data_IF_143955701050
#
_entry.id   IF_143955701050
#
_cell.length_a   1.000
_cell.length_b   1.000
_cell.length_c   1.000
_cell.angle_alpha   90.00
_cell.angle_beta   90.00
_cell.angle_gamma   90.00
#
_symmetry.space_group_name_H-M   'P 1'
#
loop_
_entity.id
_entity.type
_entity.pdbx_description
1 polymer ?
#
# COMPACT_ATOMS: atom_id res chain seq x y z
N UNK A 1 20.80 -67.13 26.02
CA UNK A 1 20.33 -68.01 24.84
C UNK A 1 19.37 -67.29 24.46
N UNK A 2 20.04 -66.43 23.23
CA UNK A 2 19.32 -66.71 21.65
C UNK A 2 17.95 -65.91 21.28
N UNK A 3 18.32 -65.40 20.02
CA UNK A 3 18.15 -65.33 19.14
C UNK A 3 17.35 -65.16 18.37
N UNK A 4 16.66 -64.11 17.51
CA UNK A 4 17.21 -63.92 16.28
C UNK A 4 16.11 -63.25 15.39
N UNK A 5 16.27 -62.04 14.55
CA UNK A 5 16.13 -61.48 13.64
C UNK A 5 14.68 -61.92 12.65
N UNK A 6 14.31 -61.01 12.44
CA UNK A 6 13.75 -60.72 10.69
C UNK A 6 13.31 -59.59 10.38
N UNK A 7 14.18 -59.03 9.54
CA UNK A 7 13.75 -57.68 8.26
C UNK A 7 12.90 -58.39 7.54
N UNK A 8 12.10 -57.47 7.49
CA UNK A 8 11.14 -57.96 6.38
C UNK A 8 10.92 -56.53 5.32
N UNK A 9 10.73 -56.72 4.04
CA UNK A 9 11.36 -55.72 3.14
C UNK A 9 9.55 -54.73 3.29
N UNK A 10 10.52 -53.45 3.16
CA UNK A 10 9.49 -51.94 3.10
C UNK A 10 9.24 -52.25 1.22
N UNK A 11 8.53 -53.08 0.43
CA UNK A 11 8.74 -53.42 -0.92
C UNK A 11 7.18 -53.89 -1.22
N UNK A 12 6.63 -54.42 -0.13
CA UNK A 12 5.24 -55.46 -0.39
C UNK A 12 4.18 -54.49 0.20
N UNK A 13 4.23 -53.53 0.48
CA UNK A 13 2.94 -52.46 1.05
C UNK A 13 2.43 -52.17 -0.04
N UNK A 14 2.43 -52.17 -1.41
CA UNK A 14 2.60 -50.85 -2.26
C UNK A 14 1.45 -52.11 -3.57
N UNK A 15 1.06 -52.80 -3.02
CA UNK A 15 0.21 -53.83 -3.59
C UNK A 15 -1.31 -54.38 -3.78
N UNK A 16 -2.20 -53.91 -2.87
CA UNK A 16 -3.43 -54.08 -2.25
C UNK A 16 -4.08 -53.23 -2.17
N UNK A 17 -5.17 -52.43 -3.27
CA UNK A 17 -5.84 -50.98 -2.49
C UNK A 17 -5.87 -49.98 -3.63
N UNK A 18 -5.77 -50.70 -5.30
CA UNK A 18 -6.94 -50.45 -6.14
C UNK A 18 -8.23 -50.90 -6.52
N UNK A 19 -9.53 -50.53 -5.83
CA UNK A 19 -10.51 -50.63 -6.65
C UNK A 19 -11.44 -49.95 -5.40
N UNK A 20 -12.18 -49.42 -5.98
CA UNK A 20 -13.69 -48.73 -5.82
C UNK A 20 -13.89 -47.90 -4.17
N UNK A 21 -14.04 -46.42 -5.24
CA UNK A 21 -15.33 -46.05 -4.34
C UNK A 21 -15.06 -44.45 -5.29
N UNK A 22 -15.56 -43.83 -6.28
CA UNK A 22 -16.44 -42.55 -6.06
C UNK A 22 -15.56 -41.37 -5.95
N UNK A 23 -15.57 -41.15 -7.90
CA UNK A 23 -14.98 -39.33 -8.07
C UNK A 23 -15.84 -38.40 -7.47
N UNK A 24 -15.57 -37.45 -7.41
CA UNK A 24 -16.15 -36.28 -6.95
C UNK A 24 -15.65 -35.35 -5.57
N UNK A 25 -14.07 -34.94 -5.57
CA UNK A 25 -13.92 -33.44 -5.21
C UNK A 25 -12.10 -33.45 -5.20
N UNK A 26 -12.01 -33.52 -6.51
CA UNK A 26 -10.35 -33.57 -6.82
C UNK A 26 -10.21 -32.18 -8.25
N UNK A 27 -11.06 -31.30 -8.05
CA UNK A 27 -10.76 -29.59 -8.58
C UNK A 27 -10.56 -28.54 -7.98
N UNK A 28 -9.83 -28.82 -7.10
CA UNK A 28 -9.49 -27.39 -6.82
C UNK A 28 -8.14 -26.91 -6.05
N UNK A 29 -6.97 -28.09 -5.83
CA UNK A 29 -5.69 -27.51 -5.53
C UNK A 29 -4.65 -27.76 -6.75
N UNK A 30 -5.12 -27.77 -7.95
CA UNK A 30 -3.56 -27.65 -8.36
C UNK A 30 -3.19 -25.99 -8.54
N UNK A 31 -2.10 -25.43 -7.02
CA UNK A 31 -1.55 -24.63 -7.34
C UNK A 31 -0.04 -24.43 -7.11
N UNK A 32 0.66 -23.82 -7.64
CA UNK A 32 1.87 -23.46 -7.50
C UNK A 32 3.18 -24.63 -8.07
N UNK A 33 2.57 -25.36 -8.65
CA UNK A 33 3.37 -25.86 -9.42
C UNK A 33 4.30 -25.00 -10.37
N UNK A 34 5.78 -25.19 -10.43
CA UNK A 34 6.59 -24.12 -11.10
C UNK A 34 6.23 -23.98 -12.54
N UNK A 35 6.15 -23.33 -13.09
CA UNK A 35 5.81 -23.03 -14.63
C UNK A 35 7.09 -23.50 -15.28
N UNK A 36 7.14 -24.59 -15.28
CA UNK A 36 8.28 -25.76 -16.17
C UNK A 36 7.44 -26.07 -17.43
N UNK A 37 6.77 -25.18 -18.14
CA UNK A 37 6.23 -25.40 -19.56
C UNK A 37 6.81 -24.39 -20.54
N UNK A 38 6.60 -24.59 -21.84
CA UNK A 38 7.26 -23.67 -22.87
C UNK A 38 6.54 -22.40 -22.98
N UNK A 39 5.75 -21.50 -21.85
CA UNK A 39 5.91 -20.20 -22.18
C UNK A 39 5.85 -19.78 -20.92
N UNK A 40 7.02 -19.84 -20.38
CA UNK A 40 7.16 -18.73 -18.73
C UNK A 40 6.64 -18.09 -18.91
N UNK A 41 5.69 -16.79 -19.79
CA UNK A 41 5.48 -15.58 -19.49
C UNK A 41 4.55 -15.61 -18.79
N UNK A 42 5.08 -14.66 -17.78
CA UNK A 42 3.87 -14.01 -16.28
C UNK A 42 2.87 -12.74 -17.04
N UNK A 43 1.83 -13.44 -16.84
CA UNK A 43 0.65 -11.68 -17.61
C UNK A 43 0.20 -11.19 -15.98
N UNK A 44 0.19 -9.83 -16.76
CA UNK A 44 0.12 -9.20 -15.81
C UNK A 44 -1.36 -8.41 -15.84
N UNK A 45 -1.53 -8.17 -15.11
CA UNK A 45 -3.33 -7.31 -15.04
C UNK A 45 -2.65 -5.53 -14.71
N UNK A 46 -2.79 -4.37 -15.44
CA UNK A 46 -3.13 -3.10 -14.18
C UNK A 46 -4.17 -3.04 -14.48
N UNK A 47 -4.71 -2.65 -12.73
CA UNK A 47 -5.95 -1.99 -12.30
C UNK A 47 -6.00 -0.39 -11.49
N UNK A 48 -6.40 0.59 -12.40
CA UNK A 48 -6.39 1.76 -12.17
C UNK A 48 -5.27 2.38 -13.17
N UNK A 49 -5.24 3.06 -14.58
CA UNK A 49 -5.06 4.04 -15.66
C UNK A 49 -4.33 4.99 -15.58
N UNK A 50 -3.98 5.97 -13.72
CA UNK A 50 -3.63 7.11 -13.94
C UNK A 50 -2.25 6.84 -13.91
N UNK A 51 -1.39 7.99 -13.71
CA UNK A 51 -0.21 8.22 -14.11
C UNK A 51 0.84 7.34 -12.77
N UNK A 52 0.79 6.94 -11.81
CA UNK A 52 1.21 5.99 -10.95
C UNK A 52 0.88 4.32 -11.14
N UNK A 53 -0.10 4.17 -11.54
CA UNK A 53 -0.86 3.26 -12.80
C UNK A 53 0.35 2.93 -13.62
N UNK A 54 0.22 3.72 -14.60
CA UNK A 54 0.92 3.82 -15.69
C UNK A 54 2.30 3.11 -15.47
N UNK A 55 3.27 4.22 -14.39
CA UNK A 55 4.39 3.72 -13.93
C UNK A 55 4.90 2.75 -13.13
N UNK A 56 3.82 2.22 -12.17
CA UNK A 56 3.82 0.67 -12.01
C UNK A 56 3.86 -0.30 -13.34
N UNK A 57 3.37 -0.27 -13.97
CA UNK A 57 3.16 -1.10 -15.45
C UNK A 57 4.52 -1.09 -15.90
N UNK A 58 5.24 0.48 -16.21
CA UNK A 58 6.29 0.67 -16.66
C UNK A 58 7.39 -0.21 -16.41
N UNK A 59 7.20 -0.10 -15.10
CA UNK A 59 8.65 -0.99 -13.67
C UNK A 59 8.82 -2.02 -13.89
N UNK A 60 7.32 -2.53 -13.53
CA UNK A 60 6.71 -4.10 -13.76
C UNK A 60 7.93 -4.44 -15.46
N UNK A 61 7.11 -3.79 -16.76
CA UNK A 61 7.60 -4.33 -17.90
C UNK A 61 9.10 -4.02 -18.38
N UNK A 62 9.97 -3.39 -17.18
CA UNK A 62 11.22 -2.91 -17.23
C UNK A 62 12.03 -3.64 -16.49
N UNK A 63 11.59 -4.89 -15.68
CA UNK A 63 11.86 -5.95 -15.13
C UNK A 63 13.05 -7.11 -15.86
N UNK A 64 13.99 -7.81 -15.62
CA UNK A 64 14.25 -8.80 -16.43
C UNK A 64 13.61 -9.92 -16.52
N UNK A 65 12.40 -10.19 -15.89
CA UNK A 65 11.42 -11.42 -16.26
C UNK A 65 10.76 -11.09 -17.45
N UNK A 66 10.50 -11.96 -18.00
CA UNK A 66 9.49 -12.63 -18.91
C UNK A 66 8.06 -12.10 -18.70
N UNK A 67 7.78 -11.01 -18.58
CA UNK A 67 6.03 -10.42 -18.22
C UNK A 67 5.66 -9.64 -19.90
N UNK A 68 4.35 -10.08 -19.42
CA UNK A 68 3.54 -9.60 -20.65
C UNK A 68 2.04 -8.66 -20.17
N UNK A 69 2.23 -7.56 -20.35
CA UNK A 69 0.93 -7.06 -19.98
C UNK A 69 -0.21 -7.76 -21.10
N UNK A 70 -1.58 -7.85 -19.87
CA UNK A 70 -2.84 -8.89 -21.02
C UNK A 70 -3.70 -7.93 -20.59
N UNK A 71 -4.23 -7.72 -19.72
CA UNK A 71 -5.57 -6.51 -19.47
C UNK A 71 -5.24 -5.42 -18.70
N UNK A 72 -6.26 -4.59 -18.82
CA UNK A 72 -5.96 -3.04 -18.49
C UNK A 72 -7.31 -2.28 -17.53
N UNK A 73 -7.92 -1.91 -16.71
CA UNK A 73 -9.18 -1.69 -15.97
C UNK A 73 -8.81 -0.05 -15.24
N UNK A 74 -9.98 0.62 -15.96
CA UNK A 74 -10.14 1.59 -15.25
C UNK A 74 -11.69 2.49 -14.98
N UNK A 75 -11.87 3.33 -14.46
CA UNK A 75 -13.00 3.88 -14.12
C UNK A 75 -13.44 4.53 -15.56
N UNK A 76 -12.62 5.23 -16.46
CA UNK A 76 -12.43 6.31 -16.78
C UNK A 76 -11.79 5.63 -17.95
N UNK A 77 -12.37 6.37 -19.42
CA UNK A 77 -11.54 5.81 -20.62
C UNK A 77 -10.45 6.59 -21.14
N UNK A 78 -10.78 7.82 -20.88
CA UNK A 78 -9.45 8.97 -21.13
C UNK A 78 -8.28 8.44 -20.24
N UNK A 79 -8.21 7.79 -19.29
CA UNK A 79 -7.07 7.35 -18.43
C UNK A 79 -6.18 6.10 -19.43
N UNK A 80 -7.26 5.06 -19.42
CA UNK A 80 -7.13 4.13 -20.02
C UNK A 80 -6.45 4.35 -21.22
N UNK A 81 -7.44 5.25 -22.33
CA UNK A 81 -6.11 5.69 -23.27
C UNK A 81 -4.89 6.03 -23.83
N UNK A 82 -4.73 7.07 -22.73
CA UNK A 82 -3.64 7.21 -22.09
C UNK A 82 -2.53 6.29 -21.77
N UNK A 83 -2.98 5.53 -20.93
CA UNK A 83 -1.81 4.90 -20.38
C UNK A 83 -1.78 3.55 -21.26
N UNK A 84 -2.63 2.62 -21.92
CA UNK A 84 -2.25 2.09 -22.94
C UNK A 84 -1.67 2.54 -24.52
N UNK A 85 -1.91 3.92 -24.95
CA UNK A 85 -1.04 3.75 -25.74
C UNK A 85 0.37 4.24 -25.26
N UNK A 86 0.60 5.15 -23.91
CA UNK A 86 2.23 5.32 -23.45
C UNK A 86 2.89 3.68 -23.17
N UNK A 87 2.07 2.66 -22.39
CA UNK A 87 2.78 1.60 -22.56
C UNK A 87 3.17 0.54 -23.71
N UNK A 88 2.27 0.77 -24.87
CA UNK A 88 2.10 0.32 -25.85
C UNK A 88 3.66 1.16 -26.69
N UNK A 89 3.79 2.01 -26.86
CA UNK A 89 4.42 2.73 -27.65
C UNK A 89 6.17 2.16 -27.23
N UNK A 90 5.95 2.47 -25.85
CA UNK A 90 7.17 1.90 -24.98
C UNK A 90 7.59 0.47 -25.21
N UNK A 91 7.06 -0.26 -24.84
CA UNK A 91 6.99 -1.54 -24.58
C UNK A 91 6.50 -2.91 -25.85
N UNK A 92 5.98 -2.43 -26.50
CA UNK A 92 5.66 -3.08 -27.82
C UNK A 92 4.95 -4.28 -27.78
N UNK A 93 5.91 -5.40 -27.96
CA UNK A 93 5.30 -7.08 -27.80
C UNK A 93 5.16 -7.66 -26.43
N UNK A 94 5.47 -6.21 -25.94
CA UNK A 94 5.03 -6.73 -24.11
C UNK A 94 3.74 -6.24 -23.49
N UNK A 95 3.37 -5.42 -24.78
CA UNK A 95 1.78 -4.69 -23.93
C UNK A 95 0.66 -6.04 -24.96
N UNK A 96 -0.03 -6.63 -24.73
CA UNK A 96 -1.10 -6.80 -25.85
C UNK A 96 -2.56 -7.05 -25.08
N UNK A 97 -2.95 -5.98 -24.95
CA UNK A 97 -4.41 -5.65 -24.72
C UNK A 97 -4.85 -5.24 -25.83
N UNK A 98 -5.80 -6.18 -26.50
CA UNK A 98 -6.96 -5.62 -27.60
C UNK A 98 -7.65 -5.09 -26.64
N UNK A 99 -8.58 -4.22 -27.78
CA UNK A 99 -10.08 -3.29 -27.44
C UNK A 99 -10.83 -4.42 -26.13
N UNK A 100 -11.24 -5.96 -26.51
CA UNK A 100 -11.81 -6.39 -25.73
C UNK A 100 -11.11 -6.84 -24.19
N UNK A 101 -9.79 -6.86 -24.22
CA UNK A 101 -9.19 -6.84 -22.68
C UNK A 101 -9.11 -5.46 -21.91
N UNK A 102 -9.54 -4.36 -22.44
CA UNK A 102 -9.82 -3.15 -21.81
C UNK A 102 -11.01 -2.38 -21.26
N UNK A 103 -10.79 -3.00 -19.88
CA UNK A 103 -12.02 -2.90 -19.21
C UNK A 103 -12.62 -1.63 -18.29
N UNK A 104 -13.66 -0.87 -18.52
CA UNK A 104 -14.06 0.45 -17.89
C UNK A 104 -15.49 0.79 -17.38
N UNK A 105 -15.47 1.09 -16.14
CA UNK A 105 -16.22 1.00 -14.85
C UNK A 105 -15.78 0.55 -13.64
N UNK A 106 -16.81 0.59 -12.38
CA UNK A 106 -16.11 0.09 -11.31
C UNK A 106 -16.10 -1.37 -11.01
N UNK A 107 -16.47 -1.93 -11.68
CA UNK A 107 -16.53 -3.83 -12.15
C UNK A 107 -15.64 -4.38 -12.90
N UNK A 108 -14.89 -3.43 -13.57
CA UNK A 108 -13.58 -3.65 -15.04
C UNK A 108 -12.41 -4.23 -13.94
N UNK A 109 -11.99 -4.16 -12.64
CA UNK A 109 -11.12 -4.90 -12.37
C UNK A 109 -11.47 -6.34 -11.95
N UNK A 110 -12.70 -6.91 -11.91
CA UNK A 110 -12.77 -8.57 -11.81
C UNK A 110 -12.49 -9.21 -13.01
N UNK A 111 -12.86 -8.62 -14.04
CA UNK A 111 -12.58 -9.23 -15.38
C UNK A 111 -10.91 -8.98 -16.03
N UNK A 112 -10.42 -7.90 -15.28
CA UNK A 112 -8.93 -7.94 -15.75
C UNK A 112 -8.18 -8.98 -14.58
N UNK A 113 -8.18 -8.60 -13.70
CA UNK A 113 -7.48 -9.97 -12.42
C UNK A 113 -7.88 -11.11 -12.63
N UNK A 114 -8.78 -11.62 -13.55
CA UNK A 114 -9.38 -12.83 -13.78
C UNK A 114 -8.45 -13.69 -15.07
N UNK A 115 -7.65 -12.80 -15.96
CA UNK A 115 -6.88 -13.38 -16.95
C UNK A 115 -5.40 -12.81 -16.84
N UNK A 116 -4.88 -12.46 -15.02
CA UNK A 116 -3.18 -12.21 -15.51
C UNK A 116 -3.32 -13.59 -13.80
N UNK A 117 -2.02 -13.72 -13.81
CA UNK A 117 -1.20 -14.07 -12.90
C UNK A 117 -0.54 -13.24 -11.84
N UNK A 118 -0.38 -12.27 -12.24
CA UNK A 118 -0.11 -11.19 -10.91
C UNK A 118 -0.93 -9.60 -11.74
N UNK A 119 -1.39 -9.05 -10.48
CA UNK A 119 -2.23 -7.86 -10.83
C UNK A 119 -1.22 -6.68 -9.77
N UNK A 120 -1.17 -5.45 -10.71
CA UNK A 120 -0.55 -4.06 -10.31
C UNK A 120 -2.55 -3.51 -9.53
N UNK A 121 -2.25 -2.68 -8.02
CA UNK A 121 -3.12 -2.11 -8.38
C UNK A 121 -2.67 -0.68 -7.91
N UNK A 122 -3.94 0.14 -8.36
CA UNK A 122 -3.13 1.99 -8.95
C UNK A 122 -4.34 2.49 -8.59
N UNK A 123 -5.54 2.26 -8.27
CA UNK A 123 -6.71 3.05 -8.08
C UNK A 123 -6.45 3.90 -6.52
N UNK A 124 -7.39 4.60 -6.66
CA UNK A 124 -7.53 5.57 -5.67
C UNK A 124 -7.35 4.92 -4.24
N UNK A 125 -7.00 4.36 -2.88
CA UNK A 125 -6.92 4.14 -2.20
C UNK A 125 -7.99 3.22 -1.14
N UNK A 126 -9.04 3.92 -1.62
CA UNK A 126 -10.54 3.05 -0.63
C UNK A 126 -11.18 1.90 -1.30
N UNK A 127 -10.45 2.21 -2.79
CA UNK A 127 -10.79 1.07 -3.70
C UNK A 127 -10.09 -0.36 -2.91
N UNK A 128 -8.63 0.04 -2.97
CA UNK A 128 -7.65 -0.91 -2.55
C UNK A 128 -8.26 -2.61 -2.08
N UNK A 129 -8.73 -2.51 -1.03
CA UNK A 129 -9.03 -3.73 -0.23
C UNK A 129 -10.33 -4.31 -0.86
N UNK A 130 -11.10 -4.18 -1.68
CA UNK A 130 -12.27 -5.16 -2.72
C UNK A 130 -11.02 -5.52 -3.54
N UNK A 131 -10.36 -4.93 -4.54
CA UNK A 131 -9.61 -5.42 -5.58
C UNK A 131 -8.17 -6.00 -4.96
N UNK A 132 -7.85 -6.10 -3.92
CA UNK A 132 -6.95 -7.02 -3.29
C UNK A 132 -7.36 -7.93 -2.56
N UNK A 133 -8.57 -8.55 -2.15
CA UNK A 133 -9.47 -9.32 -1.52
C UNK A 133 -9.79 -9.97 -2.71
N UNK A 134 -10.19 -9.50 -4.17
CA UNK A 134 -11.04 -10.39 -5.05
C UNK A 134 -9.28 -10.84 -6.07
N UNK A 135 -8.47 -10.45 -5.93
CA UNK A 135 -6.79 -10.32 -6.67
C UNK A 135 -6.47 -11.84 -5.67
N UNK A 136 -7.03 -11.58 -4.45
CA UNK A 136 -6.10 -13.08 -3.74
C UNK A 136 -6.93 -14.04 -3.97
N UNK A 137 -8.52 -13.92 -3.87
CA UNK A 137 -9.53 -15.23 -4.20
C UNK A 137 -9.13 -15.91 -4.93
N UNK A 138 -8.69 -15.03 -6.42
CA UNK A 138 -8.60 -15.76 -7.62
C UNK A 138 -7.39 -16.38 -7.55
N UNK A 139 -6.71 -16.32 -6.37
CA UNK A 139 -5.27 -16.93 -6.50
C UNK A 139 -3.65 -16.18 -7.20
N UNK A 140 -4.13 -14.88 -7.39
CA UNK A 140 -2.97 -14.12 -7.59
C UNK A 140 -2.33 -13.51 -6.80
N UNK A 141 -0.97 -13.13 -7.76
CA UNK A 141 0.41 -12.29 -6.74
C UNK A 141 -0.25 -10.98 -6.70
N UNK A 142 0.16 -10.16 -6.09
CA UNK A 142 -0.16 -8.55 -6.10
C UNK A 142 0.93 -7.67 -6.04
N UNK A 143 1.15 -6.69 -6.63
CA UNK A 143 1.89 -5.20 -6.15
C UNK A 143 0.15 -4.76 -6.22
N UNK A 144 0.46 -3.75 -4.70
CA UNK A 144 -0.42 -2.60 -4.63
C UNK A 144 0.36 -1.54 -3.70
N UNK A 145 -0.19 -0.38 -4.59
CA UNK A 145 -0.08 0.81 -3.71
C UNK A 145 -0.42 0.82 -2.78
N UNK A 146 0.79 1.72 -2.09
CA UNK A 146 -0.06 2.78 -0.66
C UNK A 146 -1.31 4.00 -1.04
N UNK A 147 -1.98 4.15 -0.16
CA UNK A 147 -2.50 3.32 0.92
C UNK A 147 -2.92 2.12 0.44
N UNK A 148 -3.04 1.27 1.71
CA UNK A 148 -3.76 -0.35 1.17
C UNK A 148 -5.41 0.11 1.63
N UNK A 149 -5.79 1.21 2.20
CA UNK A 149 -7.37 1.66 2.62
C UNK A 149 -7.05 2.65 3.73
N UNK A 150 -8.33 3.43 3.25
CA UNK A 150 -8.52 5.12 4.19
C UNK A 150 -9.29 4.97 5.45
N UNK A 151 -10.35 3.40 6.01
CA UNK A 151 -10.90 3.70 6.78
C UNK A 151 -10.58 2.20 7.57
N UNK A 152 -10.87 1.51 8.71
CA UNK A 152 -11.06 0.77 9.85
C UNK A 152 -11.62 -0.33 9.10
N UNK A 153 -12.87 -0.54 8.19
CA UNK A 153 -13.16 -1.54 7.57
C UNK A 153 -12.64 -2.19 6.86
N UNK A 154 -11.95 -1.50 5.89
CA UNK A 154 -10.99 -1.54 5.05
C UNK A 154 -9.70 -2.39 5.27
N UNK A 155 -8.95 -1.97 6.84
CA UNK A 155 -7.94 -2.23 7.16
C UNK A 155 -8.19 -3.82 7.56
N UNK A 156 -9.24 -4.22 8.06
CA UNK A 156 -9.61 -5.28 8.67
C UNK A 156 -9.71 -5.94 7.09
N UNK A 157 -10.83 -5.34 6.43
CA UNK A 157 -10.33 -6.52 5.18
C UNK A 157 -9.52 -6.83 4.10
N UNK A 158 -8.22 -5.96 4.02
CA UNK A 158 -7.00 -6.26 4.35
C UNK A 158 -6.31 -7.13 4.63
N UNK A 159 -6.23 -7.02 6.24
CA UNK A 159 -5.56 -8.44 7.00
C UNK A 159 -5.77 -9.67 6.75
N UNK A 160 -7.64 -9.49 6.59
CA UNK A 160 -8.32 -10.65 6.41
C UNK A 160 -7.74 -11.40 5.22
N UNK A 161 -8.03 -10.36 4.11
CA UNK A 161 -7.43 -11.00 2.81
C UNK A 161 -5.57 -11.23 2.82
N UNK A 162 -4.83 -10.42 3.93
CA UNK A 162 -3.36 -10.83 3.79
C UNK A 162 -2.62 -12.58 4.64
N UNK A 163 -3.83 -12.68 5.34
CA UNK A 163 -3.60 -13.86 5.91
C UNK A 163 -4.40 -15.25 4.86
N UNK A 164 -5.08 -14.74 3.86
CA UNK A 164 -5.60 -16.04 2.86
C UNK A 164 -4.52 -15.90 1.86
N UNK A 165 -4.09 -14.84 1.42
CA UNK A 165 -2.60 -14.71 0.76
C UNK A 165 -1.74 -15.35 1.28
N UNK A 166 -0.99 -15.08 2.46
CA UNK A 166 -0.14 -16.19 3.17
C UNK A 166 -0.32 -17.33 3.29
N UNK A 167 -1.43 -18.08 3.10
CA UNK A 167 -2.15 -19.63 3.14
C UNK A 167 -1.72 -20.16 1.65
N UNK A 168 -1.86 -19.17 1.14
CA UNK A 168 -2.21 -19.64 -0.65
C UNK A 168 -0.81 -19.54 -1.27
N UNK A 169 0.46 -18.98 -0.42
CA UNK A 169 2.20 -18.53 -0.67
C UNK A 169 1.69 -17.80 -1.78
N UNK A 170 1.22 -16.76 -1.78
CA UNK A 170 0.86 -15.38 -3.06
C UNK A 170 2.08 -14.35 -2.46
N UNK A 171 2.77 -13.79 -3.45
CA UNK A 171 3.90 -12.91 -3.38
C UNK A 171 3.04 -11.68 -3.05
N UNK A 172 2.63 -10.82 -2.05
CA UNK A 172 2.20 -9.21 -1.78
C UNK A 172 3.19 -8.00 -1.48
N UNK A 173 3.59 -7.35 -2.69
CA UNK A 173 4.30 -6.19 -2.25
C UNK A 173 2.89 -4.99 -1.85
N UNK A 174 3.81 -4.33 -1.07
CA UNK A 174 3.02 -2.44 -0.94
C UNK A 174 4.27 -1.34 -1.66
N UNK A 175 3.71 -0.92 -2.51
CA UNK A 175 4.60 0.18 -2.82
C UNK A 175 5.13 1.33 -1.42
N UNK A 176 5.40 0.96 -0.45
CA UNK A 176 6.15 1.70 0.09
C UNK A 176 7.59 1.25 -0.18
N UNK A 177 7.99 2.32 -1.34
CA UNK A 177 9.20 2.06 -1.76
C UNK A 177 10.38 2.49 -1.27
N UNK A 178 10.49 3.52 0.07
CA UNK A 178 11.55 3.50 1.16
C UNK A 178 12.12 1.88 1.90
N UNK A 179 11.16 1.20 2.04
CA UNK A 179 11.72 -0.14 2.21
C UNK A 179 12.56 -1.14 1.04
N UNK A 180 12.44 -0.35 0.03
CA UNK A 180 12.84 -0.78 -1.22
C UNK A 180 14.57 -0.23 -1.19
N UNK A 181 14.24 1.33 -0.82
CA UNK A 181 15.76 2.21 -1.04
C UNK A 181 16.83 1.67 0.24
N UNK A 182 17.70 1.60 -0.79
CA UNK A 182 19.37 1.51 0.04
C UNK A 182 19.68 2.09 1.04
N UNK A 183 19.59 3.45 1.15
CA UNK A 183 19.90 3.81 2.21
C UNK A 183 19.21 3.71 3.21
N UNK A 184 17.49 3.43 3.25
CA UNK A 184 16.61 3.37 4.52
C UNK A 184 16.89 1.58 4.56
N UNK A 185 17.23 0.56 4.20
CA UNK A 185 17.46 -1.01 4.38
C UNK A 185 18.90 -0.68 5.04
N UNK A 186 19.42 -0.32 4.79
CA UNK A 186 21.43 -0.35 5.44
C UNK A 186 20.95 0.57 6.91
N UNK A 187 20.58 1.87 7.20
CA UNK A 187 20.51 2.40 8.38
C UNK A 187 19.41 1.61 9.14
N UNK A 188 18.48 1.08 8.78
CA UNK A 188 17.55 0.96 9.52
C UNK A 188 17.56 -0.89 10.16
N UNK A 189 18.74 -1.48 9.47
CA UNK A 189 19.73 -2.31 9.52
C UNK A 189 20.34 -2.61 10.90
N UNK A 190 21.46 -1.45 10.79
CA UNK A 190 22.22 -0.78 11.56
C UNK A 190 21.48 -0.63 13.28
N UNK A 191 20.31 0.43 13.21
CA UNK A 191 18.98 0.99 14.11
C UNK A 191 19.10 -0.61 14.87
N UNK A 192 17.96 -1.48 14.18
CA UNK A 192 17.77 -3.02 14.50
C UNK A 192 19.10 -3.45 15.35
N UNK A 193 20.38 -3.32 14.82
CA UNK A 193 21.61 -4.05 15.49
C UNK A 193 21.81 -2.95 16.87
N UNK A 194 21.20 -2.15 17.02
CA UNK A 194 21.61 -1.39 18.61
C UNK A 194 22.76 -0.40 18.40
N UNK A 195 23.02 -0.18 16.80
CA UNK A 195 23.99 1.07 16.74
C UNK A 195 23.74 2.54 17.70
N UNK A 196 22.15 2.81 17.65
CA UNK A 196 21.39 4.25 18.61
C UNK A 196 21.20 3.97 19.59
N UNK A 197 21.01 2.57 20.35
CA UNK A 197 20.53 2.18 21.18
C UNK A 197 18.74 2.24 20.91
N UNK A 198 18.13 1.67 22.37
CA UNK A 198 16.93 1.86 22.26
C UNK A 198 16.06 3.23 22.02
N UNK A 199 15.13 3.35 20.85
CA UNK A 199 14.67 4.44 20.02
C UNK A 199 13.66 5.29 21.65
N UNK A 200 14.14 6.10 22.05
CA UNK A 200 13.39 6.87 22.89
C UNK A 200 12.49 8.01 22.39
N UNK A 201 12.85 8.58 21.03
CA UNK A 201 11.64 9.49 20.35
C UNK A 201 12.18 9.68 18.76
N UNK A 202 11.40 10.50 18.05
CA UNK A 202 11.95 10.99 17.06
C UNK A 202 10.76 12.17 16.35
N UNK A 203 10.91 12.42 15.20
CA UNK A 203 10.17 13.19 14.46
C UNK A 203 10.29 12.41 13.01
N UNK A 204 9.30 12.92 11.92
CA UNK A 204 9.21 12.52 11.09
C UNK A 204 8.60 13.34 10.22
N UNK A 205 8.62 13.74 9.02
CA UNK A 205 7.79 14.90 8.36
C UNK A 205 7.99 14.87 6.81
N UNK A 206 6.23 15.24 6.53
CA UNK A 206 6.05 15.46 4.92
C UNK A 206 5.93 16.95 4.87
N UNK A 207 6.36 17.73 5.03
CA UNK A 207 5.79 19.16 4.56
C UNK A 207 6.05 19.61 3.45
N UNK A 208 5.62 19.67 2.71
CA UNK A 208 5.58 20.04 1.06
C UNK A 208 4.15 21.05 0.54
N UNK A 209 4.64 21.80 -0.34
CA UNK A 209 3.65 22.75 -0.97
C UNK A 209 2.31 21.71 -2.09
N UNK A 210 2.28 20.74 -1.43
CA UNK A 210 0.83 19.61 -2.10
C UNK A 210 0.32 19.42 -3.09
N UNK A 211 -0.43 18.75 -4.06
CA UNK A 211 -0.66 17.74 -5.16
C UNK A 211 -1.64 19.17 -5.92
N UNK A 212 -1.41 18.07 -6.76
CA UNK A 212 -2.58 18.78 -8.17
C UNK A 212 -4.20 19.10 -7.58
N UNK A 213 -4.75 19.76 -8.28
CA UNK A 213 -6.39 20.26 -7.80
C UNK A 213 -6.76 19.78 -9.39
N UNK A 214 -8.04 18.96 -9.24
CA UNK A 214 -8.98 19.16 -10.89
C UNK A 214 -10.22 19.72 -10.89
N UNK A 215 -10.52 20.97 -10.74
CA UNK A 215 -11.33 21.68 -10.43
C UNK A 215 -12.41 20.60 -11.05
N UNK A 216 -14.27 20.96 -10.54
CA UNK A 216 -15.25 20.73 -11.06
C UNK A 216 -15.69 21.05 -12.50
N UNK A 217 -15.62 19.96 -13.85
CA UNK A 217 -16.64 20.59 -14.45
C UNK A 217 -18.22 20.48 -14.62
N UNK A 218 -19.16 21.44 -15.68
CA UNK A 218 -20.15 21.20 -15.11
C UNK A 218 -21.44 20.35 -15.35
N UNK A 219 -20.74 19.36 -16.05
CA UNK A 219 -21.97 18.64 -16.70
C UNK A 219 -21.48 16.67 -15.91
N UNK A 220 -20.36 17.07 -14.62
CA UNK A 220 -20.15 15.74 -13.84
C UNK A 220 -20.72 15.70 -13.04
N UNK A 221 -21.11 14.34 -12.59
CA UNK A 221 -22.15 14.06 -11.06
C UNK A 221 -21.05 14.40 -9.78
N UNK A 222 -21.59 14.16 -8.89
CA UNK A 222 -20.99 14.37 -7.90
C UNK A 222 -19.85 13.04 -7.83
N UNK A 223 -20.06 11.73 -7.95
CA UNK A 223 -19.71 10.10 -8.50
C UNK A 223 -18.37 10.65 -8.91
N UNK A 224 -18.55 11.60 -10.41
CA UNK A 224 -17.26 11.62 -11.07
C UNK A 224 -16.59 12.65 -10.47
N UNK A 225 -16.86 13.72 -10.10
CA UNK A 225 -16.19 14.85 -9.90
C UNK A 225 -14.42 14.00 -8.55
N UNK A 226 -15.38 13.62 -7.54
CA UNK A 226 -14.94 13.50 -6.09
C UNK A 226 -14.17 12.37 -6.91
N UNK A 227 -14.15 10.98 -8.05
CA UNK A 227 -13.46 10.73 -8.33
C UNK A 227 -12.11 10.77 -9.28
N UNK A 228 -12.54 12.01 -9.61
CA UNK A 228 -11.57 12.71 -10.77
C UNK A 228 -10.65 13.27 -10.01
N UNK A 229 -11.04 14.34 -8.36
CA UNK A 229 -10.21 15.31 -8.01
C UNK A 229 -10.19 14.36 -6.68
N UNK A 230 -9.48 12.72 -6.70
CA UNK A 230 -9.91 12.13 -5.84
C UNK A 230 -8.97 12.20 -4.33
N UNK A 231 -8.03 12.84 -4.56
CA UNK A 231 -6.91 13.47 -3.61
C UNK A 231 -7.23 14.43 -2.34
N UNK A 232 -8.73 15.04 -2.27
CA UNK A 232 -9.39 15.70 -1.79
C UNK A 232 -10.56 15.18 -1.29
N UNK A 233 -11.14 13.61 -0.82
CA UNK A 233 -11.78 12.89 -0.60
C UNK A 233 -11.37 11.66 0.31
N UNK A 234 -12.16 11.69 1.94
CA UNK A 234 -11.30 10.55 2.51
C UNK A 234 -11.87 9.64 1.87
N UNK A 235 -12.83 9.15 1.52
CA UNK A 235 -13.38 7.59 1.34
C UNK A 235 -12.56 7.53 -0.09
N UNK A 236 -11.83 8.36 -0.49
CA UNK A 236 -10.64 8.05 -2.03
C UNK A 236 -9.52 7.85 -1.16
N UNK A 237 -8.94 8.80 -0.34
CA UNK A 237 -7.79 9.21 -0.17
C UNK A 237 -7.54 8.79 1.43
N UNK A 238 -8.02 9.27 1.45
CA UNK A 238 -8.19 9.21 3.41
C UNK A 238 -7.47 10.16 4.19
N UNK A 239 -7.32 11.19 3.62
CA UNK A 239 -6.56 12.85 3.92
C UNK A 239 -5.12 12.73 3.03
N UNK A 240 -4.12 13.40 3.35
CA UNK A 240 -3.16 13.60 3.26
C UNK A 240 -2.33 12.71 4.32
N UNK A 241 -2.26 12.87 5.12
CA UNK A 241 -1.68 12.33 6.21
C UNK A 241 -1.69 10.93 5.96
N UNK A 242 -3.05 10.26 5.09
CA UNK A 242 -2.83 8.93 4.95
C UNK A 242 -2.49 8.55 3.90
N UNK A 243 -2.52 9.30 2.55
CA UNK A 243 -2.25 9.01 1.53
C UNK A 243 -0.89 9.33 1.07
N UNK A 244 -0.14 10.27 2.03
CA UNK A 244 0.83 10.86 1.14
C UNK A 244 2.36 10.38 2.50
N UNK A 245 1.94 11.07 3.99
CA UNK A 245 2.86 11.07 5.15
C UNK A 245 2.67 9.66 5.67
N UNK A 246 1.94 8.72 5.15
CA UNK A 246 2.17 6.86 5.43
C UNK A 246 3.60 6.88 4.93
N UNK A 247 4.37 7.23 3.97
CA UNK A 247 5.23 6.62 3.81
C UNK A 247 6.45 7.27 5.12
N UNK A 248 6.69 8.15 5.67
CA UNK A 248 7.47 8.35 6.99
C UNK A 248 6.63 7.89 8.05
N UNK A 249 5.20 7.76 8.27
CA UNK A 249 4.79 7.22 9.50
C UNK A 249 5.43 5.55 9.80
N UNK A 250 5.13 4.62 8.49
CA UNK A 250 5.91 3.70 8.11
C UNK A 250 7.27 3.53 8.74
N UNK A 251 8.14 4.18 8.44
CA UNK A 251 9.69 4.27 8.98
C UNK A 251 9.71 4.00 10.41
N UNK A 252 8.89 5.32 11.18
CA UNK A 252 8.79 5.68 12.37
C UNK A 252 8.34 4.22 13.14
N UNK A 253 7.49 3.19 12.41
CA UNK A 253 6.99 1.84 12.72
C UNK A 253 8.34 1.23 12.54
N UNK A 254 9.00 1.01 11.12
CA UNK A 254 9.96 0.16 10.85
C UNK A 254 11.23 0.60 11.75
N UNK A 255 11.70 2.06 12.20
CA UNK A 255 12.82 2.02 13.09
C UNK A 255 12.56 1.60 14.44
N UNK A 256 11.10 1.50 15.23
CA UNK A 256 10.80 1.39 16.18
C UNK A 256 10.60 -0.25 16.12
N UNK A 257 10.74 -0.92 15.08
CA UNK A 257 9.99 -2.39 15.07
C UNK A 257 8.66 -2.58 15.64
N UNK A 258 7.58 -1.93 15.74
CA UNK A 258 6.63 -1.89 16.77
C UNK A 258 5.35 -0.40 16.42
N UNK A 259 4.38 -0.61 16.48
CA UNK A 259 2.83 -0.02 16.47
C UNK A 259 2.64 0.78 17.22
N UNK A 260 2.00 2.59 17.34
CA UNK A 260 1.88 2.97 18.75
C UNK A 260 0.58 2.23 19.27
N UNK A 261 0.84 2.43 20.33
CA UNK A 261 -0.60 2.50 21.25
C UNK A 261 -1.61 2.93 21.26
N UNK A 262 -1.44 4.80 21.19
CA UNK A 262 -2.29 5.77 21.21
C UNK A 262 -1.37 6.54 20.16
N UNK A 263 -2.83 7.72 19.74
CA UNK A 263 -2.15 8.58 19.22
C UNK A 263 -3.05 10.07 19.32
N UNK A 264 -2.52 11.10 19.66
CA UNK A 264 -3.33 12.53 19.92
C UNK A 264 -2.31 13.51 18.95
N UNK A 265 -3.01 14.49 18.81
CA UNK A 265 -2.64 15.86 17.78
C UNK A 265 -3.53 16.91 17.48
N UNK A 266 -3.27 17.41 16.87
CA UNK A 266 -3.94 18.88 16.31
C UNK A 266 -3.59 18.82 14.52
N UNK A 267 -4.83 18.92 14.17
CA UNK A 267 -4.80 19.60 12.80
C UNK A 267 -6.10 20.62 12.01
N UNK A 268 -6.07 20.76 10.65
CA UNK A 268 -7.09 21.70 10.58
C UNK A 268 -6.72 21.62 8.98
N UNK A 269 -8.27 22.31 8.57
CA UNK A 269 -7.59 23.45 7.11
C UNK A 269 -7.85 24.75 7.08
N UNK A 270 -6.36 25.09 6.47
CA UNK A 270 -5.72 26.56 7.35
C UNK A 270 -5.84 27.59 5.51
N UNK A 271 -5.16 26.67 4.88
CA UNK A 271 -4.29 26.96 3.16
C UNK A 271 -5.35 26.50 2.02
N UNK A 272 -5.63 25.55 2.38
CA UNK A 272 -6.43 25.31 0.86
C UNK A 272 -8.17 25.22 1.63
N UNK A 273 -8.64 26.47 1.18
CA UNK A 273 -10.02 26.32 2.14
C UNK A 273 -10.97 26.86 0.36
N UNK A 274 -10.52 26.60 -0.58
CA UNK A 274 -12.02 26.52 -1.68
C UNK A 274 -12.91 25.10 -1.52
N UNK A 275 -13.48 25.25 -3.24
CA UNK A 275 -14.56 24.52 -3.34
C UNK A 275 -14.33 23.51 -3.77
N UNK A 276 -12.70 23.40 -4.37
CA UNK A 276 -12.28 22.03 -5.05
C UNK A 276 -10.90 21.35 -4.16
N UNK A 277 -10.86 22.12 -3.20
CA UNK A 277 -10.25 21.51 -1.94
C UNK A 277 -11.11 20.12 -0.82
N UNK A 278 -12.19 19.83 -1.68
CA UNK A 278 -13.17 18.34 -0.71
C UNK A 278 -13.11 18.59 0.73
N UNK A 279 -13.26 17.66 1.65
CA UNK A 279 -13.50 18.03 2.92
C UNK A 279 -11.95 17.58 3.77
N UNK A 280 -10.87 17.33 3.09
CA UNK A 280 -9.47 17.02 3.93
C UNK A 280 -9.02 17.97 4.59
N UNK A 281 -8.35 17.88 5.72
CA UNK A 281 -7.23 18.70 6.36
C UNK A 281 -5.93 19.41 5.23
N UNK A 282 -5.40 20.52 5.49
CA UNK A 282 -4.29 20.75 5.04
C UNK A 282 -2.87 20.59 5.86
N UNK A 283 -3.30 20.20 7.32
CA UNK A 283 -2.17 19.92 8.10
C UNK A 283 -2.34 19.21 9.01
N UNK A 284 -1.27 18.58 9.51
CA UNK A 284 -1.30 17.35 10.53
C UNK A 284 -0.03 17.51 11.97
N UNK A 285 -0.26 17.49 12.98
CA UNK A 285 1.01 17.62 13.73
C UNK A 285 0.43 16.48 15.12
N UNK A 286 0.83 14.90 15.18
CA UNK A 286 0.55 13.93 16.00
C UNK A 286 1.34 13.38 16.68
N UNK A 287 1.25 12.71 17.80
CA UNK A 287 2.01 12.27 18.64
C UNK A 287 1.81 10.82 18.81
N UNK A 288 3.11 10.03 18.31
CA UNK A 288 2.79 8.86 17.91
C UNK A 288 3.60 7.84 19.39
N UNK A 289 2.55 7.56 20.29
CA UNK A 289 3.12 6.66 21.75
C UNK A 289 3.05 5.59 21.52
N UNK A 290 4.31 4.77 21.40
CA UNK A 290 4.37 3.13 21.89
C UNK A 290 4.23 2.66 23.10
N UNK A 291 4.21 1.60 23.18
CA UNK A 291 3.90 0.81 25.16
C UNK A 291 5.41 0.70 25.33
N UNK A 292 6.55 0.92 25.27
CA UNK A 292 7.62 1.49 25.63
C UNK A 292 8.00 2.91 26.34
N UNK A 293 6.62 3.73 26.06
CA UNK A 293 6.84 5.47 26.07
C UNK A 293 7.18 6.23 25.46
N UNK A 294 8.22 5.76 24.52
CA UNK A 294 8.73 6.84 23.51
C UNK A 294 7.60 7.25 22.44
N UNK A 295 7.98 8.61 22.06
CA UNK A 295 6.98 9.44 21.56
C UNK A 295 7.87 9.83 19.73
N UNK A 296 6.91 9.37 18.94
CA UNK A 296 7.94 10.10 17.79
C UNK A 296 6.48 11.20 17.31
N UNK A 297 7.08 12.45 17.05
CA UNK A 297 6.03 13.76 16.36
C UNK A 297 6.02 13.23 14.83
N UNK A 298 4.83 12.98 14.44
CA UNK A 298 4.22 13.26 13.15
C UNK A 298 3.78 14.57 12.69
N UNK A 299 4.46 15.27 11.76
CA UNK A 299 4.26 15.99 10.91
C UNK A 299 3.72 16.51 9.63
N UNK A 300 2.61 16.48 8.76
CA UNK A 300 2.61 16.78 7.45
C UNK A 300 1.67 18.33 7.33
N UNK A 301 1.90 18.79 6.28
CA UNK A 301 1.27 19.91 5.50
C UNK A 301 1.41 19.88 4.17
N UNK A 302 0.52 20.31 3.52
CA UNK A 302 0.47 21.38 2.22
C UNK A 302 0.41 23.24 1.95
N UNK A 303 1.21 23.32 2.45
CA UNK A 303 1.67 24.90 2.10
C UNK A 303 2.54 25.20 1.29
N UNK A 304 1.87 25.93 0.52
CA UNK A 304 2.26 26.87 -0.99
C UNK A 304 3.49 27.67 -0.29
N UNK A 305 4.50 27.67 -1.10
CA UNK A 305 5.72 28.94 -0.76
C UNK A 305 6.37 28.99 0.51
N UNK A 306 6.15 27.87 1.13
CA UNK A 306 6.56 27.57 2.51
C UNK A 306 8.24 26.52 2.45
N UNK A 307 8.92 26.11 3.62
CA UNK A 307 9.69 25.79 3.23
C UNK A 307 9.35 23.86 3.18
N UNK A 308 10.07 23.66 2.73
CA UNK A 308 9.70 22.17 2.57
C UNK A 308 10.88 21.60 3.21
N UNK A 309 10.29 20.17 3.89
CA UNK A 309 10.90 18.70 4.42
C UNK A 309 10.50 17.63 4.75
N UNK A 310 11.02 17.02 3.96
CA UNK A 310 10.78 15.40 3.61
C UNK A 310 11.69 14.38 4.27
N UNK A 311 11.68 14.42 5.70
CA UNK A 311 12.60 13.16 6.12
C UNK A 311 12.10 12.91 8.02
N UNK A 312 13.30 11.78 8.24
CA UNK A 312 12.73 11.46 9.60
C UNK A 312 14.22 11.28 10.64
N UNK A 313 14.16 11.53 11.90
CA UNK A 313 15.07 11.93 12.79
C UNK A 313 15.04 10.78 13.97
N UNK A 314 15.50 10.09 14.68
CA UNK A 314 15.16 9.48 15.71
C UNK A 314 16.08 9.34 16.62
N UNK A 315 15.83 9.68 18.03
CA UNK A 315 16.97 9.64 19.14
C UNK A 315 17.13 8.57 19.90
N UNK A 316 18.25 7.63 20.29
CA UNK A 316 18.21 6.63 20.67
C UNK A 316 18.95 6.59 22.05
N UNK A 317 19.11 5.80 23.06
CA UNK A 317 19.96 5.93 24.44
C UNK A 317 21.31 5.82 23.73
N UNK A 318 22.08 5.70 22.78
CA UNK A 318 23.06 5.71 22.57
C UNK A 318 24.00 6.43 21.39
N UNK A 319 23.02 6.93 20.91
CA UNK A 319 23.08 7.78 19.34
C UNK A 319 21.89 8.40 19.12
N UNK A 320 21.90 8.69 17.44
CA UNK A 320 20.81 9.35 16.80
C UNK A 320 21.08 9.38 14.99
N UNK A 321 19.62 9.59 14.56
CA UNK A 321 19.80 9.27 13.39
C UNK A 321 19.56 10.43 12.19
N UNK A 322 19.66 10.58 10.94
CA UNK A 322 18.74 11.15 9.90
C UNK A 322 18.52 10.53 9.20
N UNK A 323 17.34 10.71 8.29
CA UNK A 323 17.19 9.58 7.38
C UNK A 323 16.37 10.64 6.07
N UNK A 324 16.21 10.13 5.38
CA UNK A 324 15.67 11.21 4.00
C UNK A 324 15.61 10.62 2.22
N UNK A 325 14.31 10.73 1.94
CA UNK A 325 14.23 9.87 0.59
C UNK A 325 15.07 10.68 -0.59
N UNK A 326 16.21 11.41 -0.37
CA UNK A 326 16.82 11.72 -0.98
C UNK A 326 18.59 11.42 -0.92
N UNK A 327 18.31 10.00 -0.52
CA UNK A 327 19.37 8.94 -0.32
C UNK A 327 20.21 9.08 1.03
N UNK A 328 20.33 9.86 1.98
CA UNK A 328 20.51 10.28 3.32
C UNK A 328 20.15 9.05 4.33
N UNK A 329 21.49 8.84 4.89
CA UNK A 329 21.43 7.70 5.92
C UNK A 329 22.43 7.90 6.99
N UNK A 330 22.56 9.03 8.14
CA UNK A 330 23.31 9.34 9.14
C UNK A 330 23.04 8.82 10.29
N UNK A 331 23.86 7.76 11.15
CA UNK A 331 24.16 7.78 12.65
C UNK A 331 25.34 8.32 12.91
N UNK A 332 24.62 9.02 14.47
CA UNK A 332 25.79 9.39 15.64
C UNK A 332 25.99 8.63 16.61
N UNK A 333 26.76 8.96 17.21
CA UNK A 333 26.88 8.52 18.60
C UNK A 333 26.48 10.07 19.38
N UNK A 334 26.80 9.47 20.84
CA UNK A 334 25.74 10.38 21.61
C UNK A 334 27.35 11.29 21.84
N UNK A 335 28.66 11.48 21.66
CA UNK A 335 29.48 12.46 21.32
C UNK A 335 29.33 13.39 19.91
N UNK A 336 28.15 13.10 19.45
CA UNK A 336 27.82 13.63 18.03
C UNK A 336 28.80 13.36 17.27
N UNK A 337 29.75 12.44 17.11
CA UNK A 337 30.67 11.58 16.18
C UNK A 337 30.10 10.86 15.35
N UNK A 338 30.06 11.01 14.03
CA UNK A 338 29.24 10.00 12.67
C UNK A 338 30.15 8.57 12.99
N UNK A 339 29.15 7.76 13.17
CA UNK A 339 28.98 6.53 13.10
C UNK A 339 29.22 5.44 11.84
N UNK A 340 28.62 6.36 11.34
CA UNK A 340 27.42 5.62 9.32
C UNK A 340 26.96 6.85 8.92
N UNK A 341 27.57 6.71 7.60
CA UNK A 341 27.17 7.61 6.17
C UNK A 341 26.88 6.74 5.04
N UNK A 342 25.91 6.69 4.74
CA UNK A 342 25.52 5.78 3.43
C UNK A 342 25.84 7.45 2.40
N UNK A 343 26.29 6.48 1.81
CA UNK A 343 26.57 6.87 -0.15
C UNK A 343 25.60 7.56 -0.74
N UNK A 344 25.30 8.87 -1.02
CA UNK A 344 24.25 9.62 -1.56
C UNK A 344 24.31 9.59 -3.52
N UNK A 345 25.22 8.62 -3.95
CA UNK A 345 25.39 8.53 -5.51
C UNK A 345 25.36 6.87 -5.46
N UNK A 346 24.69 6.71 -6.74
CA UNK A 346 25.21 5.02 -6.83
C UNK A 346 23.47 4.06 -6.17
N UNK A 347 22.75 4.77 -6.17
CA UNK A 347 21.79 3.98 -5.40
C UNK A 347 20.74 3.43 -6.58
N UNK A 348 20.37 2.53 -6.63
CA UNK A 348 18.96 2.08 -7.52
C UNK A 348 17.65 2.83 -7.02
N UNK A 349 16.54 2.80 -8.52
CA UNK A 349 15.52 3.90 -8.05
C UNK A 349 14.70 2.41 -7.41
N UNK A 350 14.14 3.16 -5.80
CA UNK A 350 13.58 1.87 -5.28
C UNK A 350 12.15 1.96 -6.01
N UNK A 351 11.71 2.55 -6.79
CA UNK A 351 10.65 2.03 -7.28
C UNK A 351 10.53 1.07 -8.81
N UNK A 352 11.91 0.76 -9.16
CA UNK A 352 12.50 -0.22 -9.90
C UNK A 352 12.61 -1.20 -8.64
N UNK A 353 13.35 -1.27 -8.06
CA UNK A 353 13.95 -2.33 -7.12
C UNK A 353 12.49 -3.45 -6.85
N UNK A 354 11.70 -2.59 -6.45
CA UNK A 354 10.22 -3.43 -5.64
C UNK A 354 9.68 -4.12 -6.47
N UNK A 355 9.64 -3.69 -7.76
CA UNK A 355 9.23 -4.64 -9.03
C UNK A 355 10.04 -5.74 -9.43
N UNK A 356 11.70 -5.21 -9.55
CA UNK A 356 12.54 -6.12 -9.96
C UNK A 356 13.00 -7.45 -8.58
N UNK A 357 12.36 -7.03 -7.52
CA UNK A 357 12.44 -8.19 -6.20
C UNK A 357 11.41 -9.15 -6.65
N UNK A 358 9.83 -8.40 -6.49
CA UNK A 358 8.70 -9.19 -6.90
C UNK A 358 8.96 -10.10 -7.60
N UNK A 359 8.93 -9.66 -9.21
CA UNK A 359 9.21 -10.31 -10.20
C UNK A 359 10.52 -11.82 -10.53
N UNK A 360 11.40 -10.93 -10.02
CA UNK A 360 12.77 -12.16 -10.02
C UNK A 360 12.52 -13.68 -8.66
N UNK A 361 11.14 -13.24 -7.48
CA UNK A 361 10.97 -14.06 -7.12
C UNK A 361 9.67 -15.08 -7.45
N UNK A 362 8.65 -14.26 -8.28
CA UNK A 362 7.84 -15.08 -8.73
C UNK A 362 8.37 -15.68 -9.82
N UNK A 363 8.54 -15.21 -10.52
CA UNK A 363 9.62 -16.10 -11.98
C UNK A 363 10.44 -17.60 -11.53
N UNK A 364 11.12 -17.18 -9.95
CA UNK A 364 11.89 -18.42 -9.68
C UNK A 364 10.28 -19.75 -8.80
N UNK A 365 8.93 -19.29 -8.61
CA UNK A 365 8.63 -19.75 -7.53
C UNK A 365 8.47 -19.65 -6.29
N UNK A 366 9.63 -18.40 -6.01
CA UNK A 366 9.44 -18.25 -4.28
C UNK A 366 8.61 -17.61 -3.79
N UNK A 367 8.24 -18.14 -2.27
CA UNK A 367 7.19 -16.89 -1.84
C UNK A 367 8.44 -16.36 -0.55
N UNK A 368 8.09 -15.09 -0.76
CA UNK A 368 9.19 -13.90 -0.67
C UNK A 368 8.50 -12.93 0.28
N UNK A 369 7.50 -12.57 -0.47
CA UNK A 369 6.66 -11.25 0.18
C UNK A 369 5.15 -11.31 0.77
N UNK A 370 4.84 -10.75 1.43
CA UNK A 370 3.95 -11.01 2.38
C UNK A 370 3.44 -9.56 3.25
N UNK A 371 3.99 -8.18 2.30
CA UNK A 371 3.96 -6.60 2.63
C UNK A 371 2.58 -6.60 3.36
N UNK A 372 1.34 -6.84 3.07
CA UNK A 372 0.00 -6.64 2.80
C UNK A 372 -0.11 -6.72 4.33
N UNK A 373 -0.04 -6.91 5.57
CA UNK A 373 0.01 -6.99 7.28
C UNK A 373 0.58 -6.07 7.58
N UNK A 374 1.75 -5.54 7.01
CA UNK A 374 3.03 -4.75 7.24
C UNK A 374 1.95 -3.47 6.91
N UNK A 375 1.64 -3.12 5.52
CA UNK A 375 1.25 -2.13 5.01
C UNK A 375 -0.17 -1.77 5.69
N UNK A 376 -0.97 -2.59 6.04
CA UNK A 376 -2.32 -2.04 6.44
C UNK A 376 -2.01 -1.88 8.19
N UNK A 377 -1.42 -2.31 8.53
CA UNK A 377 -0.50 -1.23 9.94
C UNK A 377 -0.04 0.09 10.12
N UNK A 378 0.40 -0.07 9.08
CA UNK A 378 1.03 1.21 8.52
C UNK A 378 0.14 2.64 8.36
N UNK A 379 -0.76 1.99 7.48
CA UNK A 379 -1.76 2.52 7.32
C UNK A 379 -2.90 2.96 8.45
N UNK A 380 -2.91 2.17 9.08
CA UNK A 380 -3.50 2.22 10.54
C UNK A 380 -3.20 2.87 11.23
N UNK A 381 -2.05 3.15 11.66
CA UNK A 381 -1.45 4.31 12.17
C UNK A 381 -1.76 5.78 11.32
N UNK A 382 -1.73 5.61 10.33
CA UNK A 382 -2.00 7.24 9.51
C UNK A 382 -3.51 7.67 9.92
N UNK A 383 -4.15 6.70 9.71
CA UNK A 383 -5.64 6.37 9.96
C UNK A 383 -6.23 7.22 11.68
N UNK A 384 -5.59 6.80 12.49
CA UNK A 384 -5.78 6.69 13.99
C UNK A 384 -5.17 8.65 14.25
N UNK A 385 -4.20 9.22 13.29
CA UNK A 385 -3.80 10.55 13.12
C UNK A 385 -4.76 11.41 12.60
N UNK A 386 -5.44 11.05 11.21
CA UNK A 386 -6.28 11.56 11.68
C UNK A 386 -7.47 11.62 12.10
N UNK A 387 -8.03 10.24 12.73
CA UNK A 387 -9.08 9.91 13.99
C UNK A 387 -8.69 11.29 14.42
N UNK A 388 -7.68 11.35 15.14
CA UNK A 388 -7.24 12.13 16.51
C UNK A 388 -7.19 13.73 16.17
N UNK A 389 -6.65 13.92 14.82
CA UNK A 389 -6.55 15.31 14.34
C UNK A 389 -8.22 15.91 13.99
N UNK A 390 -8.96 15.08 13.69
CA UNK A 390 -10.42 15.51 13.76
C UNK A 390 -11.27 15.24 14.39
N UNK A 391 -11.24 14.28 15.49
CA UNK A 391 -11.87 14.52 16.89
C UNK A 391 -11.50 15.60 17.86
N UNK A 392 -10.33 16.03 17.90
CA UNK A 392 -9.33 16.17 19.14
C UNK A 392 -9.33 15.09 20.31
N UNK A 393 -9.38 14.01 20.12
CA UNK A 393 -9.06 13.05 21.39
C UNK A 393 -7.47 12.03 20.90
N UNK A 394 -7.79 11.42 22.13
CA UNK A 394 -6.12 10.81 22.19
C UNK A 394 -7.19 9.20 21.39
N UNK A 395 -6.97 8.81 20.19
CA UNK A 395 -6.97 7.46 19.79
C UNK A 395 -6.07 6.24 20.15
N UNK A 396 -6.89 5.30 20.74
CA UNK A 396 -5.91 4.01 20.87
C UNK A 396 -6.45 3.13 19.55
N UNK A 397 -5.25 2.11 19.79
CA UNK A 397 -5.45 1.01 18.64
C UNK A 397 -6.13 0.14 18.35
N UNK A 398 -6.79 -0.52 19.59
CA UNK A 398 -7.82 -1.03 19.85
C UNK A 398 -8.74 -0.40 19.16
N UNK A 399 -9.58 0.50 19.47
CA UNK A 399 -10.24 1.36 19.38
C UNK A 399 -10.31 1.91 17.65
N UNK A 400 -9.32 2.02 17.03
CA UNK A 400 -9.35 2.61 16.23
C UNK A 400 -9.68 1.17 14.88
N UNK A 401 -9.16 0.56 15.10
CA UNK A 401 -8.92 -1.11 14.30
C UNK A 401 -10.33 -1.79 14.45
N UNK A 402 -10.94 -1.69 15.70
CA UNK A 402 -12.44 -2.10 15.76
C UNK A 402 -13.34 -1.28 15.13
N UNK A 403 -13.38 0.26 15.10
CA UNK A 403 -14.02 1.35 14.63
C UNK A 403 -15.39 0.70 13.40
N UNK A 404 -16.32 1.10 13.10
CA UNK A 404 -17.12 0.66 12.22
C UNK A 404 -17.82 1.94 11.12
N UNK A 405 -16.87 2.74 11.12
CA UNK A 405 -17.33 4.11 10.28
C UNK A 405 -16.58 3.96 9.14
N UNK A 406 -17.72 3.22 7.79
CA UNK A 406 -17.39 2.80 6.85
C UNK A 406 -16.93 3.94 6.23
N UNK A 407 -16.46 5.03 5.37
CA UNK A 407 -16.00 6.19 4.87
C UNK A 407 -16.61 5.44 3.10
N UNK A 408 -16.75 4.57 2.47
CA UNK A 408 -16.77 3.88 1.49
C UNK A 408 -18.40 4.23 1.06
N UNK A 409 -18.72 4.72 -0.46
CA UNK A 409 -20.05 5.05 -0.53
C UNK A 409 -20.74 3.63 -0.32
N UNK A 410 -22.10 3.52 0.02
CA UNK A 410 -22.71 2.26 -0.22
C UNK A 410 -23.33 1.68 -1.71
N UNK A 411 -23.01 2.35 -2.84
CA UNK A 411 -23.46 2.01 -4.00
C UNK A 411 -22.54 3.00 -4.73
N UNK A 412 -21.51 2.03 -6.07
CA UNK A 412 -21.02 2.50 -7.03
C UNK A 412 -21.55 2.33 -7.73
N UNK A 413 -22.21 3.41 -8.57
CA UNK A 413 -22.75 4.04 -9.64
C UNK A 413 -22.35 5.22 -9.79
N UNK A 414 -22.22 5.70 -11.44
CA UNK A 414 -22.15 7.29 -11.66
C UNK A 414 -23.03 8.48 -11.47
N UNK A 415 -24.69 8.22 -11.18
CA UNK A 415 -25.60 8.63 -10.93
C UNK A 415 -25.84 8.26 -9.07
N UNK A 416 -24.65 7.42 -8.35
CA UNK A 416 -24.73 7.66 -7.14
C UNK A 416 -24.47 8.66 -6.45
N UNK A 417 -24.88 9.14 -4.95
CA UNK A 417 -24.34 9.87 -4.28
C UNK A 417 -22.66 9.47 -3.83
N UNK A 418 -21.54 9.91 -3.47
CA UNK A 418 -20.58 9.45 -2.05
C UNK A 418 -21.66 10.27 -1.05
N UNK A 419 -20.97 9.38 0.12
CA UNK A 419 -21.63 9.85 1.68
C UNK A 419 -21.16 11.31 2.02
N UNK A 420 -20.16 12.25 1.39
CA UNK A 420 -20.48 13.64 1.93
C UNK A 420 -20.49 14.25 0.69
N UNK A 421 -21.15 15.17 1.04
CA UNK A 421 -21.87 16.11 -0.18
C UNK A 421 -21.84 17.69 -0.16
N UNK A 422 -21.61 18.30 -1.03
CA UNK A 422 -21.08 19.68 -1.24
C UNK A 422 -23.03 20.73 -0.42
N UNK A 423 -22.29 21.76 0.01
CA UNK A 423 -23.39 22.49 0.37
C UNK A 423 -23.78 23.67 -0.72
N UNK A 424 -25.08 24.56 -0.86
CA UNK A 424 -25.59 25.25 -1.82
C UNK A 424 -24.20 26.19 -2.70
N UNK A 425 -23.25 26.38 -1.97
CA UNK A 425 -22.08 27.45 -2.27
C UNK A 425 -21.32 25.82 -2.79
N UNK A 426 -21.79 24.89 -2.88
CA UNK A 426 -20.11 24.14 -3.15
C UNK A 426 -19.13 23.50 -2.40
N UNK A 427 -19.29 23.89 -1.06
CA UNK A 427 -18.04 24.06 -0.42
C UNK A 427 -18.89 22.39 0.95
N UNK A 428 -17.71 21.83 0.94
CA UNK A 428 -17.71 20.40 1.99
C UNK A 428 -17.41 20.59 3.25
N UNK A 429 -18.65 19.91 4.15
CA UNK A 429 -18.15 20.03 5.29
C UNK A 429 -17.27 19.71 6.08
N UNK A 430 -15.97 20.43 6.68
CA UNK A 430 -14.67 20.11 7.38
C UNK A 430 -14.76 19.91 8.83
N UNK A 431 -13.86 18.44 8.95
CA UNK A 431 -14.47 18.07 10.27
C UNK A 431 -13.90 19.03 11.49
N UNK A 432 -14.38 18.84 12.68
CA UNK A 432 -14.18 20.25 13.55
C UNK A 432 -14.33 19.28 14.86
N UNK A 433 -13.09 19.53 15.63
CA UNK A 433 -12.58 18.80 17.06
C UNK A 433 -13.52 19.03 18.06
N UNK A 434 -13.99 18.54 18.78
CA UNK A 434 -14.47 18.24 19.77
C UNK A 434 -16.44 18.13 19.66
N UNK A 435 -15.94 18.18 18.17
CA UNK A 435 -17.60 17.80 17.47
C UNK A 435 -18.12 16.87 16.87
N UNK A 436 -16.96 16.34 15.36
CA UNK A 436 -16.58 15.07 14.97
C UNK A 436 -16.32 14.13 15.59
N UNK A 437 -17.34 13.41 14.93
CA UNK A 437 -17.20 11.79 15.85
C UNK A 437 -16.33 11.31 14.89
N UNK A 438 -15.38 10.17 14.99
CA UNK A 438 -14.29 9.50 14.06
C UNK A 438 -14.75 8.34 14.32
N UNK A 439 -15.25 7.27 15.86
CA UNK A 439 -15.18 6.08 15.96
C UNK A 439 -16.64 6.00 16.74
#
# INVERSE_FOLDING_TARGET
MENEKLLGHRRDFLKAGALLTGGLLLDQFAFAAGHSGVDDTIKIALIGCGDRGTGAAFQALSTKSNLKLVAMADAFQDRMDKSHKLLSDKFKEKVDVPADRRFIGFDAYKKAIALADVVLLATPPGFRPMHFEEAVDKGKHVFMEKPVAVDAPGIRKVLAAAEVAKKKKLNVVVGLQRRYQTNYRETMKRIQDGAIGDIVGGQVYWNSGGVWVNPRQAQQTEMEYQMRNWYYFNWLCGDHIVEQHVHNIDIANWAKNAYPVSIQGTGSRAWRTGKDYGEIYDNHAVELTYADGAVIYSLCRHFEGTANRVDETFQGTKGRTYLSANNQGILWDRTGKEIFSHPTKGNANPYQTEHDELFAAISKGEYKFWDAERGAKSCLTAIMGRYATYSGQTIKWDEALNANNSLFPDKLAWDANPKVLPDAQGLYPIPTPGKTKVI
#
